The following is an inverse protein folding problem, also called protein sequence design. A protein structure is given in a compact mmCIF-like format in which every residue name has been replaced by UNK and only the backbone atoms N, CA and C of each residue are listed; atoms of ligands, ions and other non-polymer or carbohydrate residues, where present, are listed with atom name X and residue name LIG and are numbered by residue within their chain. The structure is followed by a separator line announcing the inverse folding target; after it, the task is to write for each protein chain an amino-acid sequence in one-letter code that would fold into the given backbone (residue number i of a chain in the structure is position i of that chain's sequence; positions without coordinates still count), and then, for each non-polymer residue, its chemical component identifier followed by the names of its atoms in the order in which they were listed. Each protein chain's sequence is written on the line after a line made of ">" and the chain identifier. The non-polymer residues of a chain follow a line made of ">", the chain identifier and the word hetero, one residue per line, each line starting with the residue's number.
data_IF_452055593787
#
_entry.id   IF_452055593787
#
_cell.length_a   1.000
_cell.length_b   1.000
_cell.length_c   1.000
_cell.angle_alpha   90.00
_cell.angle_beta   90.00
_cell.angle_gamma   90.00
#
_symmetry.space_group_name_H-M   'P 1'
#
loop_
_entity.id
_entity.type
_entity.pdbx_description
1 polymer ?
#
# COMPACT_ATOMS: atom_id res chain seq x y z
N UNK A 1 -5.42 -15.40 9.51
CA UNK A 1 -4.92 -14.03 8.74
C UNK A 1 -4.19 -14.18 7.70
N UNK A 2 -2.57 -13.97 8.45
CA UNK A 2 -1.49 -14.00 7.45
C UNK A 2 -1.29 -15.65 6.46
N UNK A 3 -1.87 -16.74 7.42
CA UNK A 3 -1.36 -17.81 7.45
C UNK A 3 -2.52 -18.24 5.76
N UNK A 4 -3.67 -17.70 5.73
CA UNK A 4 -4.66 -17.44 4.48
C UNK A 4 -4.14 -16.53 3.55
N UNK A 5 -3.82 -14.81 3.78
CA UNK A 5 -3.02 -14.54 2.51
C UNK A 5 -2.10 -15.45 2.15
N UNK A 6 -1.47 -15.75 3.22
CA UNK A 6 -0.17 -16.66 2.48
C UNK A 6 -0.58 -17.71 1.09
N UNK A 7 -1.30 -18.57 1.76
CA UNK A 7 -1.96 -19.73 0.69
C UNK A 7 -2.77 -19.27 0.01
N UNK A 8 -3.37 -17.90 -0.15
CA UNK A 8 -4.12 -17.10 -1.54
C UNK A 8 -3.82 -17.57 -2.48
N UNK A 9 -4.42 -16.85 -3.90
CA UNK A 9 -3.68 -16.66 -5.00
C UNK A 9 -3.29 -15.21 -5.13
N UNK A 10 -3.55 -14.07 -4.21
CA UNK A 10 -3.04 -12.80 -4.18
C UNK A 10 -1.69 -12.93 -4.10
N UNK A 11 -0.77 -12.18 -5.30
CA UNK A 11 0.69 -12.14 -5.26
C UNK A 11 1.53 -11.44 -4.12
N UNK A 12 0.16 -10.15 -4.03
CA UNK A 12 0.99 -9.12 -2.84
C UNK A 12 0.24 -9.13 -1.83
N UNK A 13 0.91 -8.77 -0.44
CA UNK A 13 0.66 -9.12 0.64
C UNK A 13 0.95 -7.33 1.30
N UNK A 14 -0.10 -6.78 1.94
CA UNK A 14 0.53 -5.49 2.73
C UNK A 14 -0.04 -6.29 4.35
N UNK A 15 1.74 -5.51 4.77
CA UNK A 15 1.38 -6.20 6.05
C UNK A 15 1.22 -4.67 7.25
N UNK A 16 -0.66 -4.67 7.43
CA UNK A 16 -0.76 -3.50 7.89
C UNK A 16 -0.82 -3.13 9.32
N UNK A 17 -0.15 -4.12 10.26
CA UNK A 17 0.23 -4.09 11.55
C UNK A 17 1.35 -5.18 11.76
N UNK A 18 2.34 -4.44 12.72
CA UNK A 18 3.50 -5.38 13.02
C UNK A 18 4.16 -4.57 14.44
N UNK A 19 5.32 -4.83 14.94
CA UNK A 19 6.22 -4.82 15.93
C UNK A 19 7.32 -5.32 15.53
N UNK A 20 8.46 -4.32 16.50
CA UNK A 20 9.56 -4.95 16.34
C UNK A 20 9.69 -6.48 16.47
N UNK A 21 9.40 -7.17 17.07
CA UNK A 21 9.80 -8.16 17.65
C UNK A 21 9.02 -9.31 16.39
N UNK A 22 7.83 -9.27 16.06
CA UNK A 22 7.43 -10.01 15.07
C UNK A 22 7.20 -9.39 13.40
N UNK A 23 7.86 -8.50 13.34
CA UNK A 23 8.13 -8.19 11.91
C UNK A 23 8.90 -9.01 10.99
N UNK A 24 10.50 -9.30 11.09
CA UNK A 24 10.81 -10.00 10.87
C UNK A 24 10.60 -11.48 9.86
N UNK A 25 10.15 -11.93 10.99
CA UNK A 25 9.31 -13.51 10.91
C UNK A 25 8.16 -13.66 9.98
N UNK A 26 7.30 -12.73 10.00
CA UNK A 26 6.08 -12.37 9.16
C UNK A 26 6.61 -11.84 7.47
N UNK A 27 7.50 -11.06 7.47
CA UNK A 27 8.15 -10.59 6.19
C UNK A 27 8.60 -12.03 5.26
N UNK A 28 9.29 -12.97 6.38
CA UNK A 28 10.16 -14.08 6.29
C UNK A 28 9.37 -15.31 5.59
N UNK A 29 7.71 -15.16 6.18
CA UNK A 29 6.87 -15.70 6.16
C UNK A 29 5.81 -15.78 5.04
N UNK A 30 6.01 -14.58 4.54
CA UNK A 30 5.51 -14.48 3.26
C UNK A 30 6.46 -14.49 1.83
N UNK A 31 7.50 -14.05 2.29
CA UNK A 31 8.42 -14.17 1.34
C UNK A 31 9.05 -16.26 0.75
N UNK A 32 9.00 -16.61 1.90
CA UNK A 32 8.99 -18.17 1.40
C UNK A 32 7.49 -19.09 0.83
N UNK A 33 7.01 -18.07 0.74
CA UNK A 33 5.60 -18.28 0.30
C UNK A 33 5.72 -17.56 -1.19
N UNK A 34 6.74 -17.16 -2.00
CA UNK A 34 7.13 -16.62 -3.24
C UNK A 34 5.83 -15.74 -3.33
N UNK A 35 5.60 -14.75 -2.33
CA UNK A 35 4.84 -13.49 -2.30
C UNK A 35 5.56 -12.24 -2.40
N UNK A 36 5.01 -11.40 -2.75
CA UNK A 36 5.76 -9.61 -2.45
C UNK A 36 5.01 -9.31 -1.12
N UNK A 37 5.98 -8.86 -0.26
CA UNK A 37 5.33 -8.10 1.14
C UNK A 37 6.34 -6.31 1.16
N UNK A 38 4.84 -5.86 1.20
CA UNK A 38 4.57 -4.12 1.50
C UNK A 38 4.32 -4.41 2.63
N UNK A 39 5.15 -3.19 3.90
CA UNK A 39 4.92 -3.31 5.24
C UNK A 39 4.21 -1.31 5.13
N UNK A 40 3.61 -1.33 5.84
CA UNK A 40 2.63 -0.20 6.62
C UNK A 40 3.90 0.19 7.39
N UNK A 41 4.60 1.37 7.56
CA UNK A 41 5.34 1.78 8.27
C UNK A 41 4.88 2.37 9.63
N UNK A 42 3.51 3.27 9.12
CA UNK A 42 2.75 4.28 10.19
C UNK A 42 2.59 2.97 11.17
N UNK A 43 2.16 1.91 10.99
CA UNK A 43 1.15 0.74 12.12
C UNK A 43 2.75 0.12 12.03
N UNK A 44 3.92 0.38 12.53
CA UNK A 44 4.96 -0.70 13.12
C UNK A 44 5.11 -0.21 14.61
N UNK A 45 5.00 -0.83 15.38
CA UNK A 45 4.87 -1.03 16.92
C UNK A 45 6.56 -0.70 17.08
N UNK A 46 6.98 0.18 17.95
CA UNK A 46 8.79 0.02 18.44
C UNK A 46 9.54 0.93 17.41
N UNK A 47 9.59 0.84 16.02
CA UNK A 47 9.92 1.45 15.14
C UNK A 47 9.80 2.76 14.80
N UNK A 48 11.10 3.44 15.03
CA UNK A 48 11.22 5.15 14.70
C UNK A 48 10.77 5.39 13.60
N UNK A 49 10.63 6.79 13.28
CA UNK A 49 9.87 7.57 11.89
C UNK A 49 11.04 8.07 11.00
N UNK A 50 11.95 8.01 11.80
CA UNK A 50 13.61 8.44 10.74
C UNK A 50 13.50 7.74 9.27
N UNK A 51 14.98 8.20 8.60
CA UNK A 51 15.30 7.54 8.19
C UNK A 51 16.00 6.39 8.72
N UNK A 52 16.44 6.46 9.73
CA UNK A 52 17.51 4.87 10.15
C UNK A 52 16.11 4.18 10.09
N UNK A 53 14.83 4.23 10.61
CA UNK A 53 13.84 3.74 10.79
C UNK A 53 13.78 2.76 9.23
N UNK A 54 13.59 3.62 8.12
CA UNK A 54 13.96 2.83 6.53
C UNK A 54 15.07 2.19 6.14
N UNK A 55 16.14 2.74 6.92
CA UNK A 55 17.49 1.89 5.84
C UNK A 55 17.27 0.39 6.99
N UNK A 56 16.70 0.54 8.46
CA UNK A 56 16.69 -0.64 9.31
C UNK A 56 15.54 -1.97 8.01
N UNK A 57 14.62 -1.22 8.18
CA UNK A 57 13.69 -2.06 7.14
C UNK A 57 14.01 -2.24 5.45
N UNK A 58 15.03 -1.60 4.96
CA UNK A 58 15.76 -2.18 4.00
C UNK A 58 16.93 -2.86 4.26
N UNK A 59 17.58 -2.84 4.84
CA UNK A 59 19.11 -3.73 5.09
C UNK A 59 18.83 -4.88 5.96
N UNK A 60 18.21 -4.93 7.05
CA UNK A 60 17.26 -6.05 7.82
C UNK A 60 16.76 -6.91 7.72
N UNK A 61 15.05 -6.31 7.88
CA UNK A 61 13.53 -6.72 7.39
C UNK A 61 13.58 -7.52 5.86
N UNK A 62 14.63 -6.22 4.79
CA UNK A 62 14.42 -6.53 3.18
C UNK A 62 12.85 -7.01 2.45
N UNK A 63 12.47 -6.60 3.17
CA UNK A 63 10.73 -6.55 2.18
C UNK A 63 11.00 -5.51 0.84
N UNK A 64 9.72 -6.34 -0.21
CA UNK A 64 9.76 -5.63 -1.70
C UNK A 64 9.40 -4.34 -1.49
N UNK A 65 8.67 -3.64 -0.20
CA UNK A 65 8.96 -1.81 -0.04
C UNK A 65 7.82 -1.79 1.05
N UNK A 66 7.45 -0.28 1.27
CA UNK A 66 7.08 0.44 2.58
C UNK A 66 5.37 1.11 1.96
N UNK A 67 4.91 0.89 2.68
CA UNK A 67 3.81 1.97 2.61
C UNK A 67 3.40 2.97 3.79
N UNK A 68 3.44 4.08 3.52
CA UNK A 68 3.39 4.91 4.03
C UNK A 68 2.54 6.06 3.82
N UNK A 69 1.76 7.20 4.97
CA UNK A 69 1.01 8.17 4.58
C UNK A 69 1.95 9.67 4.34
N UNK A 70 3.20 9.50 4.92
CA UNK A 70 4.24 10.60 4.74
C UNK A 70 5.04 10.50 3.84
N UNK A 71 4.97 11.67 3.24
CA UNK A 71 5.80 11.58 1.51
C UNK A 71 7.48 12.02 2.10
N UNK A 72 7.69 11.93 3.26
CA UNK A 72 9.20 12.52 3.35
C UNK A 72 9.10 10.95 3.58
N UNK A 73 9.17 10.00 4.05
CA UNK A 73 9.67 8.58 3.77
C UNK A 73 9.58 7.83 3.20
N UNK A 74 8.26 8.14 1.71
CA UNK A 74 8.33 7.31 1.03
C UNK A 74 9.27 8.23 -0.24
N UNK A 75 9.59 9.70 0.10
CA UNK A 75 10.66 10.13 -1.06
C UNK A 75 11.93 9.29 -0.21
N UNK A 76 12.46 9.36 0.52
CA UNK A 76 13.63 8.85 0.84
C UNK A 76 13.88 7.16 0.92
N UNK A 77 12.49 6.54 0.74
CA UNK A 77 12.55 5.13 0.49
C UNK A 77 13.16 4.92 -0.61
N UNK A 78 12.48 5.63 -2.01
CA UNK A 78 12.77 6.12 -3.15
C UNK A 78 14.27 6.26 -3.34
N UNK A 79 14.98 7.29 -2.61
CA UNK A 79 16.00 7.74 -3.08
C UNK A 79 16.79 6.58 -2.37
N UNK A 80 16.68 5.86 -2.01
CA UNK A 80 17.70 4.31 -1.18
C UNK A 80 17.40 3.35 -1.95
N UNK A 81 16.39 3.25 -2.71
CA UNK A 81 16.16 2.39 -4.03
C UNK A 81 14.71 1.16 -3.58
N UNK A 82 14.52 1.89 -2.61
CA UNK A 82 13.39 0.98 -1.66
C UNK A 82 11.71 1.33 -1.96
N UNK A 83 10.86 0.11 -2.58
CA UNK A 83 9.72 0.53 -3.66
C UNK A 83 8.69 1.11 -2.22
N UNK A 84 8.09 2.50 -2.80
CA UNK A 84 7.64 3.20 -1.88
C UNK A 84 6.13 3.11 -2.27
N UNK A 85 4.73 3.40 -1.63
CA UNK A 85 3.63 3.36 -2.04
C UNK A 85 3.24 4.57 -0.85
N UNK A 86 2.95 5.06 -1.47
CA UNK A 86 2.21 6.70 -0.73
C UNK A 86 0.57 6.96 -0.52
N UNK A 87 0.06 6.37 0.89
CA UNK A 87 -1.09 5.88 1.14
C UNK A 87 -2.10 7.70 1.19
N UNK A 88 -3.03 7.72 0.50
CA UNK A 88 -4.11 8.70 0.74
C UNK A 88 -5.19 8.51 1.17
N UNK A 89 -6.01 9.49 1.73
CA UNK A 89 -7.03 9.07 2.10
C UNK A 89 -8.09 10.43 1.70
N UNK A 90 -9.22 10.10 1.35
CA UNK A 90 -9.91 11.26 0.55
C UNK A 90 -11.25 11.33 1.28
N UNK A 91 -11.33 12.43 2.36
CA UNK A 91 -12.47 12.47 2.90
C UNK A 91 -13.58 13.62 2.79
N UNK A 92 -12.44 14.47 1.70
CA UNK A 92 -13.11 16.01 1.32
C UNK A 92 -12.31 16.41 0.39
N UNK A 93 -12.90 17.47 -0.38
CA UNK A 93 -12.63 17.98 -1.25
C UNK A 93 -10.82 18.69 -1.26
N UNK A 94 -10.33 18.99 0.03
CA UNK A 94 -9.50 19.65 0.09
C UNK A 94 -8.52 18.49 0.46
N UNK A 95 -8.49 17.13 0.50
CA UNK A 95 -7.46 15.91 0.50
C UNK A 95 -7.49 15.59 -0.75
N UNK A 96 -8.40 15.47 -1.39
CA UNK A 96 -8.31 15.28 -3.11
C UNK A 96 -7.33 16.20 -3.43
N UNK A 97 -7.62 17.52 -3.77
CA UNK A 97 -6.53 18.60 -4.37
C UNK A 97 -4.90 18.21 -3.46
N UNK A 98 -4.42 17.85 -2.10
CA UNK A 98 -3.54 17.83 -1.49
C UNK A 98 -3.17 16.55 -1.79
N UNK A 99 -3.59 15.30 -2.71
CA UNK A 99 -3.58 14.09 -3.27
C UNK A 99 -2.75 14.24 -4.45
N UNK A 100 -2.95 14.91 -4.98
CA UNK A 100 -3.08 15.24 -6.54
C UNK A 100 -1.45 15.84 -6.23
N UNK A 101 -1.52 17.08 -5.22
CA UNK A 101 -0.13 18.02 -5.37
C UNK A 101 1.16 17.12 -4.95
N UNK A 102 0.58 16.54 -3.59
CA UNK A 102 1.67 15.49 -3.05
C UNK A 102 2.14 14.69 -3.77
N UNK A 103 1.21 13.70 -4.53
CA UNK A 103 1.65 12.72 -5.33
C UNK A 103 2.94 13.38 -6.32
N UNK A 104 2.27 14.00 -7.09
CA UNK A 104 2.68 15.06 -7.98
C UNK A 104 4.65 15.37 -7.89
N UNK A 105 4.84 16.00 -6.41
CA UNK A 105 5.79 16.42 -5.79
C UNK A 105 6.49 15.28 -5.06
N UNK A 106 6.06 14.45 -4.67
CA UNK A 106 6.96 13.15 -3.89
C UNK A 106 7.00 12.35 -4.95
N UNK A 107 6.53 12.15 -5.50
CA UNK A 107 6.49 11.02 -7.04
C UNK A 107 6.89 9.38 -6.37
N UNK A 108 5.69 9.24 -6.00
CA UNK A 108 6.14 7.93 -5.59
C UNK A 108 6.24 6.51 -6.17
N UNK A 109 6.49 5.39 -6.21
CA UNK A 109 6.29 4.54 -6.99
C UNK A 109 5.08 4.18 -7.50
N UNK A 110 3.77 4.04 -6.37
CA UNK A 110 2.96 3.77 -6.36
C UNK A 110 1.70 4.86 -5.44
N UNK A 111 0.42 5.08 -5.74
CA UNK A 111 -0.32 5.44 -4.54
C UNK A 111 -0.95 4.24 -4.17
N UNK A 112 -1.98 4.37 -3.27
CA UNK A 112 -3.17 3.88 -2.33
C UNK A 112 -4.32 4.71 -2.03
N UNK A 113 -5.18 4.53 -2.61
CA UNK A 113 -6.42 5.74 -2.25
C UNK A 113 -7.30 4.75 -1.53
N UNK A 114 -7.53 5.89 -0.75
CA UNK A 114 -8.72 5.36 0.42
C UNK A 114 -9.92 5.98 0.78
N UNK A 115 -11.27 5.67 0.92
CA UNK A 115 -11.79 4.44 0.64
C UNK A 115 -11.95 4.12 -1.00
N UNK A 116 -11.75 2.87 -1.53
CA UNK A 116 -12.41 2.11 -2.95
C UNK A 116 -13.59 2.56 -2.69
N UNK A 117 -13.99 1.87 -2.76
CA UNK A 117 -15.82 1.93 -2.63
C UNK A 117 -16.30 3.72 -3.91
N UNK A 118 -15.20 4.13 -4.29
CA UNK A 118 -15.58 5.40 -5.14
C UNK A 118 -15.07 5.41 -6.42
N UNK A 119 -15.41 4.80 -7.37
CA UNK A 119 -15.17 4.65 -8.81
C UNK A 119 -14.92 5.87 -9.50
N UNK A 120 -15.76 6.77 -9.37
CA UNK A 120 -15.82 7.81 -10.03
C UNK A 120 -14.57 9.35 -9.21
N UNK A 121 -14.34 8.75 -7.87
CA UNK A 121 -13.21 9.69 -7.35
C UNK A 121 -11.34 9.21 -7.91
N UNK A 122 -11.58 7.95 -8.59
CA UNK A 122 -10.68 7.03 -8.71
C UNK A 122 -10.51 7.14 -10.00
N UNK A 123 -11.14 6.87 -10.96
CA UNK A 123 -11.24 7.49 -12.49
C UNK A 123 -10.95 8.89 -12.54
N UNK A 124 -11.11 10.04 -11.41
CA UNK A 124 -10.65 11.23 -11.34
C UNK A 124 -9.49 11.89 -11.26
N UNK A 125 -8.72 10.57 -10.12
CA UNK A 125 -7.09 10.65 -9.81
C UNK A 125 -6.53 9.67 -11.13
N UNK A 126 -7.12 8.81 -11.26
CA UNK A 126 -5.78 7.96 -12.40
C UNK A 126 -6.25 8.86 -13.45
N UNK A 127 -6.63 9.82 -14.07
CA UNK A 127 -6.75 10.86 -15.17
C UNK A 127 -5.86 11.62 -15.37
N UNK A 128 -5.46 12.18 -13.97
CA UNK A 128 -4.89 13.07 -13.24
C UNK A 128 -2.83 12.97 -13.45
N UNK A 129 -3.12 11.80 -12.61
CA UNK A 129 -2.06 10.83 -12.24
C UNK A 129 -1.33 10.60 -13.35
N UNK A 130 0.25 10.59 -13.43
CA UNK A 130 0.61 9.24 -14.27
C UNK A 130 1.09 7.99 -13.52
N UNK A 131 1.32 8.14 -12.14
CA UNK A 131 1.77 7.15 -11.32
C UNK A 131 0.17 5.84 -11.23
N UNK A 132 0.97 4.95 -11.04
CA UNK A 132 -0.26 3.83 -11.14
C UNK A 132 -1.09 3.96 -9.61
N UNK A 133 -2.23 3.48 -9.48
CA UNK A 133 -3.55 3.69 -8.33
C UNK A 133 -3.71 2.26 -7.80
N UNK A 134 -3.79 2.03 -6.55
CA UNK A 134 -3.95 1.11 -5.65
C UNK A 134 -5.96 1.39 -5.15
N UNK A 135 -6.77 1.13 -5.20
CA UNK A 135 -7.45 1.35 -4.31
C UNK A 135 -8.09 0.47 -3.24
N UNK A 136 -8.28 0.74 -1.89
CA UNK A 136 -8.57 0.13 -1.06
C UNK A 136 -9.57 0.29 0.24
N UNK A 137 -9.98 -0.44 0.78
CA UNK A 137 -10.56 -0.27 2.31
C UNK A 137 -12.25 -0.20 1.81
N UNK A 138 -13.25 -0.72 2.78
CA UNK A 138 -14.66 -0.71 2.43
C UNK A 138 -14.81 -1.76 1.01
N UNK A 139 -14.26 -2.59 0.58
CA UNK A 139 -14.59 -3.61 -0.76
C UNK A 139 -14.73 -4.87 0.05
N UNK A 140 -16.22 -4.94 -0.06
CA UNK A 140 -16.51 -6.47 0.31
C UNK A 140 -17.00 -7.27 -1.19
N UNK A 141 -17.62 -7.21 -2.31
CA UNK A 141 -17.54 -7.83 -3.24
C UNK A 141 -17.39 -8.07 -4.63
N UNK A 142 -16.88 -9.16 -5.12
CA UNK A 142 -16.53 -9.27 -6.20
C UNK A 142 -16.84 -8.41 -7.32
N UNK A 143 -18.34 -7.56 -7.40
CA UNK A 143 -18.44 -6.88 -8.16
C UNK A 143 -17.68 -5.47 -8.05
N UNK A 144 -17.92 -4.97 -6.51
CA UNK A 144 -17.17 -3.56 -6.61
C UNK A 144 -15.34 -3.77 -6.58
N UNK A 145 -14.92 -4.91 -6.42
CA UNK A 145 -13.68 -5.12 -7.28
C UNK A 145 -13.57 -4.71 -8.65
N UNK A 146 -14.20 -5.55 -9.74
CA UNK A 146 -14.34 -5.36 -10.92
C UNK A 146 -14.73 -3.55 -11.35
N UNK A 147 -15.60 -3.17 -10.22
CA UNK A 147 -16.05 -1.47 -10.67
C UNK A 147 -15.22 -0.28 -10.71
N UNK A 148 -14.15 -1.17 -9.38
CA UNK A 148 -12.82 -0.42 -9.12
C UNK A 148 -11.97 -0.32 -10.08
N UNK A 149 -11.33 -1.61 -10.87
CA UNK A 149 -10.43 -1.64 -11.92
C UNK A 149 -10.95 -1.48 -13.12
N UNK A 150 -12.18 -1.05 -13.42
CA UNK A 150 -13.09 -0.09 -14.53
C UNK A 150 -12.79 1.39 -14.43
N UNK A 151 -12.33 1.92 -13.24
CA UNK A 151 -12.30 2.84 -12.93
C UNK A 151 -10.48 3.50 -12.72
N UNK A 152 -9.83 2.29 -13.20
CA UNK A 152 -8.72 2.95 -13.65
C UNK A 152 -7.44 2.22 -12.49
N UNK A 153 -8.12 1.89 -11.54
CA UNK A 153 -6.89 1.57 -10.63
C UNK A 153 -6.43 0.04 -11.32
N UNK A 154 -5.20 0.26 -11.04
CA UNK A 154 -4.35 -1.08 -10.90
C UNK A 154 -4.25 -2.52 -10.74
N UNK A 155 -4.57 -2.03 -9.25
CA UNK A 155 -5.13 -3.52 -8.39
C UNK A 155 -5.99 -2.88 -7.01
N UNK A 156 -6.78 -3.68 -6.50
CA UNK A 156 -7.37 -3.23 -5.36
C UNK A 156 -6.76 -3.99 -3.93
N UNK A 157 -6.47 -3.36 -3.04
CA UNK A 157 -6.33 -3.56 -1.62
C UNK A 157 -7.65 -4.41 -1.04
N UNK A 158 -7.52 -4.60 0.06
CA UNK A 158 -9.05 -5.56 0.33
C UNK A 158 -8.63 -6.42 1.72
N UNK A 159 -9.10 -6.19 3.13
CA UNK A 159 -8.81 -7.64 3.88
C UNK A 159 -9.74 -8.41 4.14
N UNK A 160 -11.11 -8.70 3.04
CA UNK A 160 -11.90 -9.55 3.02
C UNK A 160 -11.64 -10.90 2.37
N UNK A 161 -11.11 -11.38 3.03
CA UNK A 161 -10.27 -12.93 2.40
C UNK A 161 -10.68 -13.52 1.72
N UNK A 162 -12.05 -13.68 1.22
CA UNK A 162 -13.02 -14.30 0.07
C UNK A 162 -12.53 -14.00 -0.99
N UNK A 163 -12.41 -12.57 -1.28
CA UNK A 163 -11.80 -11.77 -2.60
C UNK A 163 -10.52 -12.38 -2.84
N UNK A 164 -9.41 -12.99 -1.99
CA UNK A 164 -7.91 -13.34 -2.40
C UNK A 164 -7.81 -14.46 -3.19
N UNK A 165 -9.19 -15.03 -3.44
CA UNK A 165 -8.90 -16.27 -4.39
C UNK A 165 -9.71 -16.09 -6.19
N UNK A 166 -9.99 -14.38 -6.21
CA UNK A 166 -10.33 -13.64 -7.11
C UNK A 166 -9.23 -14.08 -8.52
#
# INVERSE_FOLDING_TARGET
>A
MLKTAVESKAGVIFLLQADIFNLQQRVDTVVRAKKSVLIHLDFVDGLGRDNRAIDYIKEVIRPQGIISTRSSQIKYAREIGLFGIQRFFLLDSLSYETTVKTAHAAQPDMIEIMPGLMPGMIRRITAQLSVHVIAGGLVETKQEVMEILAAGALAVSTGKSELWEL
#
